data_IF_635464033756
#
_entry.id   IF_635464033756
#
_cell.length_a   1.000
_cell.length_b   1.000
_cell.length_c   1.000
_cell.angle_alpha   90.00
_cell.angle_beta   90.00
_cell.angle_gamma   90.00
#
_symmetry.space_group_name_H-M   'P 1'
#
loop_
_entity.id
_entity.type
_entity.pdbx_description
1 polymer ?
#
# COMPACT_ATOMS: atom_id res chain seq x y z
N UNK A 1 7.67 -12.05 -4.67
CA UNK A 1 7.66 -10.52 -5.05
C UNK A 1 8.59 -10.78 -6.34
N UNK A 2 9.82 -10.42 -5.82
CA UNK A 2 10.88 -10.16 -7.43
C UNK A 2 11.06 -10.67 -8.10
N UNK A 3 10.61 -12.21 -8.55
CA UNK A 3 10.24 -12.95 -9.53
C UNK A 3 9.25 -12.52 -10.41
N UNK A 4 7.66 -12.30 -9.80
CA UNK A 4 6.79 -11.72 -10.16
C UNK A 4 6.88 -10.59 -11.15
N UNK A 5 7.51 -9.50 -10.04
CA UNK A 5 7.83 -8.08 -10.68
C UNK A 5 8.63 -8.59 -12.06
N UNK A 6 9.60 -9.30 -12.07
CA UNK A 6 10.93 -9.31 -13.22
C UNK A 6 10.09 -9.82 -14.49
N UNK A 7 9.73 -10.75 -13.61
CA UNK A 7 8.56 -11.83 -14.99
C UNK A 7 7.47 -10.39 -15.19
N UNK A 8 6.79 -9.28 -14.94
CA UNK A 8 6.10 -8.65 -15.67
C UNK A 8 6.58 -7.96 -16.44
N UNK A 9 8.09 -7.27 -15.90
CA UNK A 9 8.43 -6.30 -16.95
C UNK A 9 9.27 -7.20 -18.33
N UNK A 10 9.87 -8.26 -17.84
CA UNK A 10 10.26 -8.63 -19.17
C UNK A 10 9.21 -9.38 -20.11
N UNK A 11 7.70 -9.52 -19.64
CA UNK A 11 6.54 -9.73 -20.31
C UNK A 11 6.09 -8.25 -21.19
N UNK A 12 6.62 -7.14 -20.63
CA UNK A 12 6.25 -6.01 -21.58
C UNK A 12 7.33 -5.20 -22.14
N UNK A 13 7.85 -5.99 -23.37
CA UNK A 13 9.02 -5.85 -23.81
C UNK A 13 8.44 -4.44 -24.63
N UNK A 14 7.55 -3.74 -25.24
CA UNK A 14 6.97 -2.86 -25.71
C UNK A 14 7.29 -1.80 -25.13
N UNK A 15 7.24 -1.84 -23.28
CA UNK A 15 7.31 -0.79 -22.35
C UNK A 15 9.14 -0.68 -21.92
N UNK A 16 9.60 -1.83 -21.77
CA UNK A 16 10.93 -1.84 -20.76
C UNK A 16 11.99 -2.65 -21.82
N UNK A 17 13.04 -2.56 -21.75
CA UNK A 17 14.40 -3.34 -21.82
C UNK A 17 13.97 -4.16 -20.92
N UNK A 18 14.70 -5.24 -20.84
CA UNK A 18 14.95 -6.74 -19.82
C UNK A 18 15.69 -6.24 -19.49
N UNK A 19 15.89 -7.35 -17.88
CA UNK A 19 17.13 -7.34 -16.41
C UNK A 19 16.68 -6.31 -15.67
N UNK A 20 15.64 -5.84 -15.50
CA UNK A 20 15.25 -4.81 -14.53
C UNK A 20 16.29 -4.80 -13.08
N UNK A 21 16.66 -3.73 -12.41
CA UNK A 21 17.43 -4.14 -11.61
C UNK A 21 16.78 -3.71 -10.06
N UNK A 22 16.43 -4.89 -8.91
CA UNK A 22 15.38 -4.73 -8.27
C UNK A 22 15.86 -5.02 -6.78
N UNK A 23 15.90 -4.31 -5.92
CA UNK A 23 16.99 -4.46 -4.94
C UNK A 23 15.85 -3.51 -3.80
N UNK A 24 15.89 -5.09 -2.50
CA UNK A 24 15.24 -4.45 -1.26
C UNK A 24 16.81 -3.84 -0.32
N UNK A 25 16.41 -2.47 -0.39
CA UNK A 25 17.14 -1.69 0.71
C UNK A 25 17.50 -1.92 1.83
N UNK A 26 16.23 -1.79 2.61
CA UNK A 26 15.77 -1.41 4.25
C UNK A 26 14.95 -2.48 4.65
N UNK A 27 14.74 -2.56 6.25
CA UNK A 27 13.38 -2.76 6.82
C UNK A 27 13.45 -1.66 7.80
N UNK A 28 12.77 -0.93 7.68
CA UNK A 28 12.89 0.29 8.69
C UNK A 28 11.81 0.51 9.97
N UNK A 29 11.83 -0.09 10.91
CA UNK A 29 11.43 0.39 12.01
C UNK A 29 10.28 -1.10 12.44
N UNK A 30 11.37 -2.35 12.42
CA UNK A 30 10.45 -4.22 11.48
C UNK A 30 9.41 -4.28 11.15
N UNK A 31 8.62 -2.78 10.38
CA UNK A 31 7.28 -3.06 9.95
C UNK A 31 7.21 -2.39 8.55
N UNK A 32 8.11 -1.77 7.91
CA UNK A 32 8.45 -0.80 6.90
C UNK A 32 9.66 -1.67 5.42
N UNK A 33 9.24 -2.40 4.67
CA UNK A 33 9.87 -2.80 3.94
C UNK A 33 10.34 -1.23 3.01
N UNK A 34 11.68 -0.99 2.63
CA UNK A 34 12.21 0.11 1.78
C UNK A 34 12.48 -0.89 0.56
N UNK A 35 12.08 -1.30 -1.20
CA UNK A 35 12.51 -1.14 -1.59
C UNK A 35 12.89 -0.57 -3.29
N UNK A 36 13.86 -0.46 -3.90
CA UNK A 36 13.98 0.06 -5.36
C UNK A 36 14.28 -0.58 -6.56
N UNK A 37 12.92 -0.46 -7.66
CA UNK A 37 13.12 -1.20 -9.09
C UNK A 37 13.64 -0.27 -9.94
N UNK A 38 14.82 -0.39 -10.78
CA UNK A 38 14.86 0.50 -11.28
C UNK A 38 14.66 -0.45 -12.83
N UNK A 39 13.80 0.14 -14.01
CA UNK A 39 13.82 0.48 -15.14
C UNK A 39 13.95 1.13 -16.20
N UNK A 40 14.41 0.34 -17.39
CA UNK A 40 14.48 1.19 -18.30
C UNK A 40 13.82 1.14 -19.60
N UNK A 41 13.30 2.55 -20.10
CA UNK A 41 12.27 2.26 -21.03
C UNK A 41 12.67 2.18 -22.46
N UNK A 42 11.95 1.71 -23.07
CA UNK A 42 12.07 1.56 -24.61
C UNK A 42 11.91 3.02 -25.61
N UNK A 43 10.84 3.90 -24.82
CA UNK A 43 10.91 5.04 -25.52
C UNK A 43 11.35 6.34 -25.01
N UNK A 44 11.34 7.45 -26.12
CA UNK A 44 12.09 8.26 -26.11
C UNK A 44 11.85 8.98 -24.71
N UNK A 45 12.76 10.06 -24.13
CA UNK A 45 12.50 11.17 -22.81
C UNK A 45 11.38 11.80 -23.49
N UNK A 46 11.50 12.58 -23.84
CA UNK A 46 10.23 13.26 -24.75
C UNK A 46 8.96 13.46 -24.48
N UNK A 47 8.43 11.62 -24.30
CA UNK A 47 6.99 11.23 -24.38
C UNK A 47 6.60 11.30 -22.95
N UNK A 48 6.88 12.20 -21.98
CA UNK A 48 6.51 12.27 -20.66
C UNK A 48 5.59 11.63 -20.31
N UNK A 49 4.26 12.39 -20.80
CA UNK A 49 2.98 11.77 -20.52
C UNK A 49 2.73 10.30 -20.71
N UNK A 50 2.71 9.53 -21.64
CA UNK A 50 3.43 8.17 -21.69
C UNK A 50 4.19 7.42 -20.96
N UNK A 51 5.16 8.06 -20.77
CA UNK A 51 5.94 6.91 -19.65
C UNK A 51 5.50 6.97 -18.29
N UNK A 52 4.41 7.83 -18.17
CA UNK A 52 3.87 7.83 -16.67
C UNK A 52 2.98 7.05 -16.54
N UNK A 53 1.87 6.77 -18.08
CA UNK A 53 1.20 6.12 -17.98
C UNK A 53 1.51 4.78 -18.07
N UNK A 54 2.63 4.54 -18.86
CA UNK A 54 3.53 3.27 -18.86
C UNK A 54 3.93 2.77 -16.32
N UNK A 55 4.63 3.76 -16.72
CA UNK A 55 4.56 3.51 -14.40
C UNK A 55 3.62 3.27 -13.94
N UNK A 56 2.39 3.76 -14.25
CA UNK A 56 1.50 3.76 -13.65
C UNK A 56 0.85 2.59 -13.43
N UNK A 57 1.23 1.69 -14.63
CA UNK A 57 0.82 -0.07 -14.80
C UNK A 57 1.63 -0.94 -14.15
N UNK A 58 2.71 -0.38 -14.08
CA UNK A 58 3.85 -0.82 -12.94
C UNK A 58 3.75 -1.09 -12.26
N UNK A 59 3.24 -0.09 -11.40
CA UNK A 59 3.08 0.26 -9.64
C UNK A 59 1.60 -0.39 -9.40
N UNK A 60 0.62 -0.50 -10.26
CA UNK A 60 -0.79 -1.52 -10.02
C UNK A 60 -0.32 -2.56 -10.16
N UNK A 61 0.44 -3.31 -11.19
CA UNK A 61 0.97 -5.13 -10.67
C UNK A 61 1.47 -5.02 -9.48
N UNK A 62 2.56 -4.33 -9.45
CA UNK A 62 3.30 -3.98 -7.62
C UNK A 62 2.32 -4.32 -6.35
N UNK A 63 1.06 -3.41 -6.70
CA UNK A 63 0.20 -2.93 -5.62
C UNK A 63 -0.82 -4.61 -5.64
N UNK A 64 -1.46 -4.89 -6.56
CA UNK A 64 -1.66 -6.16 -6.76
C UNK A 64 -0.68 -7.58 -5.95
N UNK A 65 0.68 -7.54 -6.26
CA UNK A 65 1.22 -8.30 -6.20
C UNK A 65 1.42 -8.26 -4.18
N UNK A 66 1.71 -7.31 -3.86
CA UNK A 66 1.85 -7.09 -2.23
C UNK A 66 0.78 -7.38 -1.87
N UNK A 67 -0.49 -6.96 -2.50
CA UNK A 67 -1.95 -7.58 -1.46
C UNK A 67 -1.92 -8.90 -1.64
N UNK A 68 -1.27 -9.17 -2.39
CA UNK A 68 -1.63 -11.06 -2.49
C UNK A 68 -0.56 -11.79 -1.30
N UNK A 69 0.54 -11.18 -1.20
CA UNK A 69 1.54 -11.31 -0.24
C UNK A 69 1.21 -11.09 1.26
N UNK A 70 0.19 -9.87 1.22
CA UNK A 70 -0.62 -9.97 2.46
C UNK A 70 0.31 -8.00 2.71
N UNK A 71 0.93 -8.07 2.71
CA UNK A 71 1.84 -6.57 2.65
C UNK A 71 1.08 -5.34 1.95
N UNK A 72 0.25 -4.62 3.82
CA UNK A 72 -0.18 -3.83 3.43
C UNK A 72 0.33 -2.59 3.07
N UNK A 73 -0.49 -1.14 3.02
CA UNK A 73 0.70 0.17 2.93
C UNK A 73 -0.45 0.56 4.04
N UNK A 74 0.09 0.66 5.16
CA UNK A 74 -0.44 1.72 6.61
C UNK A 74 -0.36 2.53 6.33
N UNK A 75 -1.22 3.36 6.83
CA UNK A 75 -0.70 5.04 6.87
C UNK A 75 -0.89 5.09 8.45
N UNK A 76 -0.13 6.24 8.41
CA UNK A 76 0.23 6.40 9.79
C UNK A 76 -0.91 7.18 10.54
N UNK A 77 -1.43 6.40 12.21
CA UNK A 77 -2.43 6.27 12.95
C UNK A 77 -2.72 8.24 12.37
N UNK A 78 -4.14 8.19 12.52
CA UNK A 78 -4.36 9.89 12.51
C UNK A 78 -5.26 9.71 13.77
N UNK A 79 -5.23 10.49 14.26
CA UNK A 79 -5.90 11.39 15.74
C UNK A 79 -7.11 11.64 15.46
N UNK A 80 -8.48 11.21 15.40
CA UNK A 80 -9.85 11.55 15.04
C UNK A 80 -10.44 11.72 16.12
N UNK A 81 -10.90 13.23 16.70
CA UNK A 81 -11.68 13.90 17.81
C UNK A 81 -12.72 14.27 17.17
N UNK A 82 -13.91 13.28 17.97
CA UNK A 82 -15.31 13.33 17.42
C UNK A 82 -16.07 14.33 18.13
N UNK A 83 -16.28 15.35 18.01
CA UNK A 83 -16.45 16.22 18.73
C UNK A 83 -18.36 16.38 18.82
N UNK A 84 -18.65 15.84 17.89
CA UNK A 84 -20.37 15.92 17.79
C UNK A 84 -21.07 14.06 17.93
N UNK A 85 -20.75 13.30 18.73
CA UNK A 85 -21.32 12.29 19.08
C UNK A 85 -22.72 12.25 19.11
N UNK A 86 -23.85 11.56 18.60
CA UNK A 86 -25.23 11.66 18.51
C UNK A 86 -25.69 11.12 20.15
N UNK A 87 -26.19 11.68 20.81
CA UNK A 87 -26.76 11.12 22.44
C UNK A 87 -26.77 9.94 22.11
N UNK A 88 -25.91 8.79 22.50
CA UNK A 88 -26.41 7.47 22.55
C UNK A 88 -27.97 7.59 22.89
N UNK A 89 -28.81 7.28 23.07
CA UNK A 89 -29.99 7.01 23.82
C UNK A 89 -30.25 5.52 24.23
N UNK A 90 -29.22 5.19 25.27
CA UNK A 90 -29.44 4.18 25.64
C UNK A 90 -31.19 3.12 26.08
N UNK A 91 -31.55 3.02 24.90
CA UNK A 91 -32.90 2.24 25.63
C UNK A 91 -32.59 1.02 26.92
N UNK A 92 -31.70 0.53 27.30
CA UNK A 92 -30.92 0.03 28.48
C UNK A 92 -30.89 0.53 29.31
N UNK A 93 -32.06 0.57 30.53
CA UNK A 93 -32.13 0.73 31.74
C UNK A 93 -30.79 0.28 32.84
N UNK A 94 -30.15 1.46 33.87
CA UNK A 94 -29.27 1.40 34.22
C UNK A 94 -29.10 -0.07 35.04
N UNK A 95 -28.00 -0.47 35.08
CA UNK A 95 -27.47 -1.80 35.66
C UNK A 95 -27.96 -1.78 37.18
N UNK A 96 -28.85 -2.12 38.13
CA UNK A 96 -29.14 -1.60 39.37
C UNK A 96 -28.07 -2.04 40.40
N UNK A 97 -26.85 -1.76 40.40
CA UNK A 97 -25.54 -2.51 41.00
C UNK A 97 -25.62 -1.51 42.64
N UNK A 98 -26.76 -1.32 43.17
CA UNK A 98 -26.75 -0.73 44.62
C UNK A 98 -27.54 -1.35 45.02
N UNK A 99 -28.18 -2.57 44.88
CA UNK A 99 -28.49 -3.27 45.73
C UNK A 99 -27.03 -4.41 46.31
N UNK A 100 -26.51 -3.43 47.11
CA UNK A 100 -25.59 -4.49 48.60
C UNK A 100 -24.68 -3.56 49.76
N UNK A 101 -25.59 -2.35 49.75
CA UNK A 101 -24.39 -1.74 51.38
C UNK A 101 -26.00 -2.10 52.32
N UNK A 102 -25.23 -2.74 52.98
CA UNK A 102 -26.25 -3.35 54.29
C UNK A 102 -25.75 -1.95 55.50
#
# INVERSE_FOLDING_TARGET
MKERITRYIENKKEHWYPAPMIVMRDVEDMNKIKFSVWVSHTMNHQDMGERWTRRALLVEEMIKIFRELDIEYRMLPMDVNVRTMQPVVSERLPSNWTTCAR
#
